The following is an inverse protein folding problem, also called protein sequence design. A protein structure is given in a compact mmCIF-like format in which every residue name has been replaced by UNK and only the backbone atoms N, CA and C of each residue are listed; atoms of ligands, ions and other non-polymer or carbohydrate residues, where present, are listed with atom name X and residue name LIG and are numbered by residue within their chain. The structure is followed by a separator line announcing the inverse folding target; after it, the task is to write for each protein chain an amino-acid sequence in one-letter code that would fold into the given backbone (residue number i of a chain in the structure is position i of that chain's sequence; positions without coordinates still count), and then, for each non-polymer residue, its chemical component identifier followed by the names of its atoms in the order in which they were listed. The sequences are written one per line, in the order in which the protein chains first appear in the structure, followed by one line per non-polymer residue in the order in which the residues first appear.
data_IF_676822382567
#
_entry.id   IF_676822382567
#
_cell.length_a   1.000
_cell.length_b   1.000
_cell.length_c   1.000
_cell.angle_alpha   90.00
_cell.angle_beta   90.00
_cell.angle_gamma   90.00
#
_symmetry.space_group_name_H-M   'P 1'
#
loop_
_entity.id
_entity.type
_entity.pdbx_description
1 polymer ?
#
# COMPACT_ATOMS: atom_id res chain seq x y z
N UNK A 1 -6.91 -21.45 -11.66
CA UNK A 1 -6.44 -22.87 -12.06
C UNK A 1 -6.04 -23.06 -10.66
N UNK A 2 -5.30 -23.73 -10.04
CA UNK A 2 -4.92 -23.94 -8.90
C UNK A 2 -3.97 -24.88 -9.15
N UNK A 3 -2.35 -24.57 -9.66
CA UNK A 3 -1.57 -25.44 -9.78
C UNK A 3 -0.59 -26.63 -8.86
N UNK A 4 -1.01 -27.65 -9.11
CA UNK A 4 -0.44 -28.84 -8.09
C UNK A 4 0.92 -28.52 -8.11
N UNK A 5 1.61 -28.05 -7.44
CA UNK A 5 3.66 -27.99 -7.41
C UNK A 5 3.97 -29.49 -7.39
N UNK A 6 4.73 -30.16 -8.29
CA UNK A 6 5.59 -31.40 -8.20
C UNK A 6 6.78 -30.94 -7.86
N UNK A 7 7.10 -31.58 -6.55
CA UNK A 7 8.52 -31.33 -6.21
C UNK A 7 9.57 -32.07 -5.97
N UNK A 8 10.19 -31.92 -6.81
CA UNK A 8 11.90 -32.79 -7.35
C UNK A 8 13.00 -31.70 -7.12
N UNK A 9 13.74 -32.44 -5.70
CA UNK A 9 14.48 -31.43 -5.21
C UNK A 9 14.25 -29.91 -4.24
N UNK A 10 15.39 -29.10 -4.36
CA UNK A 10 14.74 -27.54 -4.09
C UNK A 10 14.07 -26.90 -4.84
N UNK A 11 13.92 -27.63 -6.02
CA UNK A 11 13.21 -26.55 -7.16
C UNK A 11 11.69 -27.01 -7.51
N UNK A 12 10.44 -26.04 -7.38
CA UNK A 12 9.18 -26.58 -7.43
C UNK A 12 8.97 -26.00 -8.81
N UNK A 13 8.33 -27.22 -9.73
CA UNK A 13 7.75 -26.84 -11.20
C UNK A 13 6.48 -26.54 -11.26
N UNK A 14 6.26 -25.25 -11.77
CA UNK A 14 5.09 -24.82 -12.03
C UNK A 14 5.05 -24.94 -13.25
N UNK A 15 3.76 -25.62 -13.58
CA UNK A 15 2.75 -25.26 -15.18
C UNK A 15 2.65 -24.60 -15.86
N UNK A 16 1.59 -23.92 -16.76
CA UNK A 16 1.42 -22.81 -17.26
C UNK A 16 1.03 -21.68 -16.13
N UNK A 17 1.74 -20.91 -15.66
CA UNK A 17 1.61 -19.36 -14.92
C UNK A 17 2.01 -18.24 -15.73
N UNK A 18 0.60 -17.22 -15.54
CA UNK A 18 0.32 -16.34 -15.97
C UNK A 18 0.83 -15.27 -15.01
N UNK A 19 1.82 -14.46 -14.52
CA UNK A 19 2.47 -13.73 -13.75
C UNK A 19 1.37 -12.21 -14.12
N UNK A 20 0.63 -11.59 -13.08
CA UNK A 20 0.23 -10.74 -12.84
C UNK A 20 1.41 -9.52 -12.16
N UNK A 21 2.17 -8.58 -12.90
CA UNK A 21 2.72 -7.22 -12.52
C UNK A 21 2.11 -6.41 -11.89
N UNK A 22 0.41 -6.01 -12.69
CA UNK A 22 -0.20 -4.88 -11.75
C UNK A 22 -0.73 -5.29 -9.99
N UNK A 23 -1.07 -6.28 -10.30
CA UNK A 23 -1.30 -7.08 -8.81
C UNK A 23 0.09 -7.07 -7.88
N UNK A 24 1.09 -7.59 -8.55
CA UNK A 24 2.61 -7.53 -7.41
C UNK A 24 3.00 -6.07 -7.26
N UNK A 25 2.60 -5.19 -8.07
CA UNK A 25 2.79 -3.93 -7.90
C UNK A 25 1.64 -3.23 -6.88
N UNK A 26 0.55 -3.74 -7.04
CA UNK A 26 -0.23 -2.85 -6.15
C UNK A 26 -0.17 -3.74 -5.01
N UNK A 27 0.28 -4.78 -4.26
CA UNK A 27 0.59 -5.69 -3.15
C UNK A 27 1.77 -4.81 -2.63
N UNK A 28 3.14 -4.39 -3.65
CA UNK A 28 4.18 -3.45 -2.39
C UNK A 28 3.58 -2.60 -2.33
N UNK A 29 2.70 -1.83 -2.83
CA UNK A 29 2.10 0.05 -2.72
C UNK A 29 1.60 -0.46 -0.70
N UNK A 30 1.07 -1.69 -1.06
CA UNK A 30 0.09 -2.10 0.44
C UNK A 30 1.41 -2.30 1.59
N UNK A 31 2.13 -3.21 1.18
CA UNK A 31 3.13 -3.07 2.15
C UNK A 31 4.23 -2.48 2.72
N UNK A 32 4.43 -1.05 1.36
CA UNK A 32 4.91 -0.06 1.56
C UNK A 32 3.99 0.82 2.76
N UNK A 33 2.64 1.32 2.98
CA UNK A 33 1.57 1.69 3.37
C UNK A 33 1.82 0.67 4.44
N UNK A 34 1.82 -0.27 5.00
CA UNK A 34 1.59 -1.34 6.12
C UNK A 34 2.94 -1.23 7.19
N UNK A 35 4.04 -0.93 6.30
CA UNK A 35 5.13 -1.33 7.09
C UNK A 35 5.48 0.05 7.70
N UNK A 36 5.16 0.91 6.97
CA UNK A 36 5.79 2.32 6.85
C UNK A 36 7.04 2.46 6.19
N UNK A 37 7.16 1.66 5.27
CA UNK A 37 8.37 1.79 4.53
C UNK A 37 9.07 2.81 4.19
N UNK A 38 10.24 3.66 3.70
CA UNK A 38 10.57 4.12 3.05
C UNK A 38 10.49 3.93 1.75
N UNK A 39 10.04 5.50 0.46
CA UNK A 39 10.00 4.95 -1.07
C UNK A 39 11.33 4.48 -1.46
N UNK A 40 12.41 4.52 -0.62
CA UNK A 40 13.86 4.52 -1.47
C UNK A 40 13.18 3.12 -1.27
N UNK A 41 12.74 2.07 -0.78
CA UNK A 41 13.14 0.42 -0.79
C UNK A 41 13.67 -0.17 -1.93
N UNK A 42 12.47 1.11 -3.25
CA UNK A 42 12.86 -0.41 -4.86
C UNK A 42 13.53 0.49 -5.43
N UNK A 43 14.80 1.15 -4.44
CA UNK A 43 15.90 1.60 -5.29
C UNK A 43 16.96 0.95 -4.73
N UNK A 44 17.16 0.25 -3.43
CA UNK A 44 17.61 -0.94 -2.83
C UNK A 44 18.09 -1.63 -3.53
N UNK A 45 19.57 -1.96 -3.82
CA UNK A 45 19.77 -3.26 -4.84
C UNK A 45 19.42 -4.43 -3.90
N UNK A 46 19.58 -4.93 -2.58
CA UNK A 46 18.86 -5.82 -2.13
C UNK A 46 17.55 -6.35 -2.16
N UNK A 47 17.14 -5.61 -2.37
CA UNK A 47 15.07 -5.24 -2.63
C UNK A 47 15.06 -5.97 -3.76
N UNK A 48 16.19 -5.56 -5.05
CA UNK A 48 15.82 -5.61 -6.50
C UNK A 48 16.29 -7.04 -6.53
N UNK A 49 17.40 -7.62 -5.36
CA UNK A 49 17.98 -8.91 -5.88
C UNK A 49 16.95 -9.98 -5.41
N UNK A 50 16.17 -9.14 -4.28
CA UNK A 50 15.35 -10.54 -3.93
C UNK A 50 13.98 -10.50 -4.49
N UNK A 51 13.43 -9.71 -4.90
CA UNK A 51 12.19 -9.64 -6.04
C UNK A 51 12.89 -10.84 -7.55
N UNK A 52 14.08 -10.17 -8.10
CA UNK A 52 14.24 -10.91 -9.51
C UNK A 52 14.18 -12.42 -8.90
N UNK A 53 14.70 -12.76 -7.52
CA UNK A 53 15.37 -14.14 -6.68
C UNK A 53 13.96 -15.00 -6.59
N UNK A 54 12.39 -13.99 -6.51
CA UNK A 54 11.41 -14.76 -6.04
C UNK A 54 10.44 -14.71 -7.46
N UNK A 55 10.74 -13.62 -8.45
CA UNK A 55 9.75 -13.57 -9.38
C UNK A 55 10.61 -12.70 -10.46
N UNK A 56 11.38 -13.04 -11.73
CA UNK A 56 12.40 -13.22 -12.39
C UNK A 56 11.49 -12.15 -13.49
N UNK A 57 10.12 -12.47 -14.12
CA UNK A 57 9.24 -11.35 -14.68
C UNK A 57 8.47 -10.04 -13.74
N UNK A 58 8.69 -9.58 -12.46
CA UNK A 58 8.40 -8.66 -11.86
C UNK A 58 9.49 -7.39 -12.21
N UNK A 59 9.03 -6.71 -12.52
CA UNK A 59 9.88 -4.88 -13.16
C UNK A 59 9.44 -4.48 -11.50
N UNK A 60 10.81 -4.15 -11.25
CA UNK A 60 10.40 -3.39 -9.77
C UNK A 60 10.20 -1.83 -10.40
N UNK A 61 9.40 -1.07 -9.88
CA UNK A 61 9.02 0.48 -10.26
C UNK A 61 10.00 1.31 -9.59
N UNK A 62 9.73 2.42 -10.27
CA UNK A 62 10.71 3.92 -9.64
C UNK A 62 9.68 4.45 -8.34
N UNK A 63 10.42 5.01 -7.65
CA UNK A 63 10.15 5.67 -6.37
C UNK A 63 8.48 6.64 -6.92
N UNK A 64 8.98 7.32 -8.28
CA UNK A 64 7.70 7.93 -7.95
C UNK A 64 6.61 7.63 -8.99
N UNK A 65 6.79 6.28 -9.55
CA UNK A 65 5.68 5.35 -9.44
C UNK A 65 5.28 5.05 -8.84
N UNK A 66 5.58 4.29 -7.43
CA UNK A 66 5.15 3.82 -6.11
C UNK A 66 4.45 4.91 -5.74
N UNK A 67 5.20 6.14 -5.24
CA UNK A 67 3.93 7.41 -4.75
C UNK A 67 2.88 7.84 -5.76
N UNK A 68 2.85 7.49 -6.71
CA UNK A 68 1.31 7.52 -7.63
C UNK A 68 0.55 6.33 -7.37
N UNK A 69 0.66 5.38 -7.50
CA UNK A 69 0.06 4.35 -6.36
C UNK A 69 -0.19 4.67 -5.30
N UNK A 70 0.46 4.52 -4.28
CA UNK A 70 0.10 4.82 -2.68
C UNK A 70 -0.85 6.17 -2.89
N UNK A 71 -1.00 7.43 -3.89
CA UNK A 71 -1.81 8.04 -3.86
C UNK A 71 -3.45 7.57 -4.43
N UNK A 72 -3.50 6.75 -5.63
CA UNK A 72 -4.14 6.19 -5.95
C UNK A 72 -4.72 5.68 -4.69
N UNK A 73 -4.61 4.42 -4.28
CA UNK A 73 -4.87 3.48 -3.29
C UNK A 73 -5.28 4.77 -1.99
N UNK A 74 -4.76 5.46 -1.54
CA UNK A 74 -5.54 6.55 -0.60
C UNK A 74 -6.27 7.06 -1.14
N UNK A 75 -6.77 7.42 -2.64
CA UNK A 75 -7.90 8.40 -2.93
C UNK A 75 -9.13 7.68 -3.31
N UNK A 76 -8.72 6.48 -3.37
CA UNK A 76 -10.06 4.94 -3.81
C UNK A 76 -10.29 4.86 -2.30
N UNK A 77 -9.70 4.90 -1.51
CA UNK A 77 -10.23 4.35 0.66
C UNK A 77 -10.52 5.65 0.74
N UNK A 78 -10.08 6.62 0.54
CA UNK A 78 -10.85 8.13 0.60
C UNK A 78 -12.31 7.99 -0.17
N UNK A 79 -12.55 8.09 -0.92
CA UNK A 79 -13.38 7.58 -1.89
C UNK A 79 -14.64 6.85 -1.21
N UNK A 80 -14.45 5.48 -0.60
CA UNK A 80 -15.19 4.78 0.28
C UNK A 80 -15.57 5.03 1.40
N UNK A 81 -14.63 5.71 2.31
CA UNK A 81 -14.50 6.25 3.15
C UNK A 81 -15.62 7.71 3.32
N UNK A 82 -16.15 8.07 2.21
CA UNK A 82 -16.52 9.56 2.43
C UNK A 82 -18.52 8.59 1.92
N UNK A 83 -18.16 8.00 1.21
CA UNK A 83 -19.42 6.93 0.90
C UNK A 83 -19.86 6.79 2.01
N UNK A 84 -19.28 5.99 3.37
CA UNK A 84 -19.55 5.82 4.45
C UNK A 84 -20.02 6.69 5.26
N UNK A 85 -19.51 7.80 5.24
CA UNK A 85 -19.85 8.98 6.09
C UNK A 85 -20.87 10.01 5.61
N UNK A 86 -21.20 9.85 4.48
CA UNK A 86 -22.42 10.33 3.63
C UNK A 86 -23.79 9.44 3.51
N UNK A 87 -23.65 8.38 4.25
CA UNK A 87 -24.63 7.52 4.64
C UNK A 87 -25.03 7.32 6.22
N UNK A 88 -24.26 7.87 6.96
CA UNK A 88 -24.08 7.98 8.08
C UNK A 88 -25.21 9.02 9.01
N UNK A 89 -26.14 8.57 9.34
CA UNK A 89 -27.37 9.22 9.74
C UNK A 89 -27.19 9.70 11.54
N UNK A 90 -25.76 8.91 12.08
CA UNK A 90 -25.52 9.52 13.52
C UNK A 90 -24.66 10.95 13.45
N UNK A 91 -24.63 11.35 15.02
CA UNK A 91 -23.99 12.51 14.60
C UNK A 91 -22.62 12.63 14.63
N UNK A 92 -21.67 13.21 13.80
CA UNK A 92 -20.11 13.29 13.60
C UNK A 92 -19.38 14.61 14.43
N UNK A 93 -18.60 14.10 15.51
CA UNK A 93 -17.58 14.54 16.25
C UNK A 93 -16.17 15.10 15.21
N UNK A 94 -16.02 16.11 15.51
CA UNK A 94 -14.55 16.32 14.65
C UNK A 94 -13.77 17.27 15.86
N UNK A 95 -12.82 16.40 16.08
CA UNK A 95 -11.53 17.04 16.94
C UNK A 95 -10.17 17.90 16.31
N UNK A 96 -9.89 18.75 16.56
CA UNK A 96 -8.62 19.34 15.75
C UNK A 96 -7.19 19.47 16.79
N UNK A 97 -6.44 18.36 16.48
CA UNK A 97 -5.64 18.62 17.15
C UNK A 97 -3.93 19.62 16.77
N UNK A 98 -3.37 20.42 17.27
CA UNK A 98 -2.36 21.29 16.39
C UNK A 98 -1.38 20.95 17.12
N UNK A 99 -0.13 21.18 16.64
CA UNK A 99 1.26 21.18 17.30
C UNK A 99 2.34 21.80 16.21
N UNK A 100 3.04 22.74 16.74
CA UNK A 100 4.30 23.19 16.43
C UNK A 100 5.65 22.59 16.45
N UNK A 101 6.63 22.50 15.53
CA UNK A 101 7.65 21.88 15.44
C UNK A 101 8.81 22.79 15.55
N UNK A 102 9.68 23.59 16.60
CA UNK A 102 10.68 23.49 16.66
C UNK A 102 11.52 23.28 15.89
N UNK A 103 11.84 22.25 15.24
CA UNK A 103 13.14 22.34 14.19
C UNK A 103 12.52 22.51 12.81
N UNK A 104 11.53 22.41 12.71
CA UNK A 104 10.83 23.05 10.91
C UNK A 104 10.21 24.28 10.59
N UNK A 105 9.77 25.08 11.61
CA UNK A 105 9.55 25.86 11.91
C UNK A 105 7.90 26.17 11.48
N UNK A 106 7.48 25.17 11.53
CA UNK A 106 6.25 24.63 10.42
C UNK A 106 4.94 24.54 12.29
N UNK A 107 4.07 24.20 11.76
CA UNK A 107 2.56 24.24 12.60
C UNK A 107 2.26 23.02 11.71
N UNK A 108 1.40 22.40 12.59
CA UNK A 108 0.70 20.52 12.06
C UNK A 108 -0.75 20.69 12.98
N UNK A 109 -1.83 20.68 12.05
CA UNK A 109 -2.63 20.18 12.41
C UNK A 109 -3.20 18.86 11.91
N UNK A 110 -3.55 17.86 12.78
CA UNK A 110 -4.48 16.88 12.54
C UNK A 110 -5.78 16.98 12.79
N UNK A 111 -6.65 16.59 11.87
CA UNK A 111 -8.55 16.50 11.94
C UNK A 111 -8.72 14.62 12.05
N UNK A 112 -9.41 14.84 12.91
CA UNK A 112 -9.84 13.02 13.56
C UNK A 112 -11.64 13.79 13.06
N UNK A 113 -11.74 12.80 12.58
CA UNK A 113 -13.73 12.52 12.50
C UNK A 113 -13.76 11.16 13.32
N UNK A 114 -14.68 11.51 14.34
CA UNK A 114 -15.37 10.19 14.75
C UNK A 114 -16.79 10.56 15.11
N UNK A 115 -17.32 9.01 14.76
CA UNK A 115 -18.48 8.78 14.75
C UNK A 115 -19.34 7.33 15.07
N UNK A 116 -20.38 7.38 14.88
CA UNK A 116 -20.66 5.77 15.51
C UNK A 116 -21.56 5.19 14.22
N UNK A 117 -21.49 4.00 13.72
CA UNK A 117 -21.62 3.49 12.94
C UNK A 117 -22.98 2.67 13.43
N UNK A 118 -23.75 2.31 12.32
CA UNK A 118 -25.12 1.96 12.73
C UNK A 118 -25.09 0.00 12.99
N UNK A 119 -23.77 -0.15 12.52
CA UNK A 119 -23.63 -1.56 12.64
C UNK A 119 -23.80 -2.39 14.19
#
# INVERSE_FOLDING_TARGET
MKTTPTISGKTVVVGAYTFDQENARKELSVMVCLHEYLLSIVDHIGFRRFCNALQALFKVITRNTLKSDILKLYNDERMKTMNILERNKSRVAITTNMWTTSNQNKGYMAITVLYIDDS
#
